data_IF_731110719425
#
_entry.id   IF_731110719425
#
_cell.length_a   1.000
_cell.length_b   1.000
_cell.length_c   1.000
_cell.angle_alpha   90.00
_cell.angle_beta   90.00
_cell.angle_gamma   90.00
#
_symmetry.space_group_name_H-M   'P 1'
#
loop_
_entity.id
_entity.type
_entity.pdbx_description
1 polymer ?
#
# COMPACT_ATOMS: atom_id res chain seq x y z
N UNK A 1 22.13 19.35 13.13
CA UNK A 1 20.85 19.27 13.07
C UNK A 1 20.68 17.76 12.48
N UNK A 2 20.54 16.91 13.64
CA UNK A 2 19.72 15.37 12.62
C UNK A 2 18.90 15.34 12.44
N UNK A 3 18.81 15.34 10.39
CA UNK A 3 17.50 14.93 10.43
C UNK A 3 16.82 14.13 10.68
N UNK A 4 15.36 14.26 11.25
CA UNK A 4 14.35 13.09 11.88
C UNK A 4 14.01 12.27 10.60
N UNK A 5 14.38 12.53 9.62
CA UNK A 5 14.00 11.06 8.74
C UNK A 5 15.20 10.31 8.74
N UNK A 6 16.19 10.09 10.04
CA UNK A 6 17.34 9.05 9.96
C UNK A 6 17.38 7.96 10.88
N UNK A 7 15.91 7.97 10.58
CA UNK A 7 15.53 6.17 11.36
C UNK A 7 15.39 5.49 10.47
N UNK A 8 16.35 3.95 10.51
CA UNK A 8 16.71 3.70 9.22
C UNK A 8 15.69 2.58 9.04
N UNK A 9 14.74 2.68 8.01
CA UNK A 9 13.50 1.37 7.63
C UNK A 9 14.26 -0.14 7.49
N UNK A 10 13.81 -0.57 7.89
CA UNK A 10 14.30 -2.23 8.02
C UNK A 10 13.21 -2.82 6.83
N UNK A 11 14.44 -3.82 6.15
CA UNK A 11 13.26 -5.13 5.41
C UNK A 11 13.16 -6.25 6.10
N UNK A 12 11.36 -6.48 5.85
CA UNK A 12 11.92 -8.05 6.43
C UNK A 12 11.05 -9.22 5.75
N UNK A 13 10.87 -10.08 5.68
CA UNK A 13 10.05 -11.09 4.95
C UNK A 13 10.69 -11.08 3.17
N UNK A 14 11.76 -10.26 2.89
CA UNK A 14 12.32 -10.75 1.56
C UNK A 14 13.22 -12.17 1.38
N UNK A 15 13.03 -12.70 0.51
CA UNK A 15 13.23 -13.82 -0.46
C UNK A 15 14.37 -13.45 -1.15
N UNK A 16 16.01 -14.17 -1.09
CA UNK A 16 16.82 -14.46 -1.49
C UNK A 16 16.95 -13.64 -3.39
N UNK A 17 15.63 -14.12 -3.76
CA UNK A 17 15.87 -13.55 -4.95
C UNK A 17 15.73 -12.19 -5.42
N UNK A 18 15.17 -11.26 -4.47
CA UNK A 18 15.21 -10.00 -4.11
C UNK A 18 16.78 -9.43 -3.51
N UNK A 19 16.82 -10.30 -2.45
CA UNK A 19 18.15 -9.62 -1.74
C UNK A 19 19.33 -10.10 -2.26
N UNK A 20 19.81 -10.57 -3.26
CA UNK A 20 21.13 -10.91 -4.55
C UNK A 20 21.17 -9.27 -4.99
N UNK A 21 19.98 -8.47 -5.31
CA UNK A 21 20.01 -7.28 -5.53
C UNK A 21 20.62 -6.00 -4.80
N UNK A 22 20.53 -5.91 -3.52
CA UNK A 22 20.76 -5.31 -2.34
C UNK A 22 21.90 -4.67 -2.48
N UNK A 23 23.18 -5.01 -2.82
CA UNK A 23 24.39 -4.46 -3.12
C UNK A 23 24.50 -3.31 -4.22
N UNK A 24 23.42 -3.79 -5.24
CA UNK A 24 23.50 -3.00 -6.18
C UNK A 24 22.39 -1.64 -5.82
N UNK A 25 21.24 -1.96 -5.12
CA UNK A 25 20.58 -0.80 -4.58
C UNK A 25 21.25 -0.05 -3.81
N UNK A 26 21.89 -0.42 -2.98
CA UNK A 26 22.69 0.83 -2.11
C UNK A 26 23.65 1.19 -2.40
N UNK A 27 23.99 0.57 -3.29
CA UNK A 27 25.23 1.61 -4.77
C UNK A 27 24.59 2.54 -5.33
N UNK A 28 23.38 2.47 -6.53
CA UNK A 28 22.51 3.01 -6.97
C UNK A 28 22.16 4.10 -5.89
N UNK A 29 21.17 3.98 -4.63
CA UNK A 29 20.54 4.87 -3.89
C UNK A 29 22.05 5.75 -3.38
N UNK A 30 23.37 5.33 -3.00
CA UNK A 30 23.80 5.87 -2.48
C UNK A 30 24.15 7.36 -3.66
N UNK A 31 24.47 6.57 -4.68
CA UNK A 31 25.14 7.90 -6.02
C UNK A 31 23.73 8.60 -6.29
N UNK A 32 22.87 8.12 -6.06
CA UNK A 32 21.36 9.29 -6.54
C UNK A 32 21.56 10.05 -5.01
N UNK A 33 21.95 10.16 -3.49
CA UNK A 33 22.00 10.83 -2.63
C UNK A 33 21.01 10.18 -1.77
N UNK A 34 20.24 9.48 -2.10
CA UNK A 34 18.97 8.93 -1.68
C UNK A 34 19.24 7.50 -0.54
N UNK A 35 20.22 7.35 0.34
CA UNK A 35 20.36 5.99 0.57
C UNK A 35 19.34 5.29 2.05
N UNK A 36 18.90 6.91 2.26
CA UNK A 36 17.42 6.08 3.13
C UNK A 36 16.33 5.52 2.33
N UNK A 37 16.05 5.51 1.32
CA UNK A 37 15.61 4.52 0.10
C UNK A 37 15.79 3.37 0.00
N UNK A 38 17.18 2.76 0.26
CA UNK A 38 17.67 1.31 0.10
C UNK A 38 16.04 0.38 0.50
N UNK A 39 15.59 0.43 1.77
CA UNK A 39 14.57 0.12 2.23
C UNK A 39 13.13 -0.59 1.57
N UNK A 40 12.97 0.64 0.69
CA UNK A 40 11.67 0.56 0.28
C UNK A 40 11.93 0.37 -1.90
N UNK A 41 13.09 0.96 -1.48
CA UNK A 41 13.76 0.05 -3.21
C UNK A 41 13.82 -1.37 -3.62
N UNK A 42 13.83 -2.19 -2.02
CA UNK A 42 14.00 -3.30 -2.14
C UNK A 42 12.62 -4.00 -2.25
N UNK A 43 11.61 -3.20 -1.27
CA UNK A 43 10.52 -3.37 -1.24
C UNK A 43 9.35 -3.25 -2.08
N UNK A 44 9.74 -2.23 -3.12
CA UNK A 44 9.08 -1.98 -4.69
C UNK A 44 9.74 -3.43 -5.69
N UNK A 45 11.11 -3.65 -5.53
CA UNK A 45 11.49 -4.79 -6.76
C UNK A 45 10.93 -5.97 -6.55
N UNK A 46 10.61 -6.38 -4.50
CA UNK A 46 9.50 -7.87 -4.19
C UNK A 46 8.14 -7.35 -5.11
N UNK A 47 7.70 -6.49 -4.69
CA UNK A 47 6.23 -5.82 -5.44
C UNK A 47 5.85 -5.80 -7.10
N UNK A 48 6.58 -5.04 -7.88
CA UNK A 48 6.85 -5.34 -9.14
C UNK A 48 7.13 -6.71 -9.91
N UNK A 49 8.35 -7.24 -9.57
CA UNK A 49 8.74 -8.50 -10.05
C UNK A 49 9.22 -9.89 -9.51
N UNK A 50 8.56 -9.71 -8.35
CA UNK A 50 9.56 -10.31 -7.25
C UNK A 50 11.05 -10.28 -7.15
N UNK A 51 12.00 -9.19 -7.54
CA UNK A 51 13.21 -9.32 -8.30
C UNK A 51 13.48 -10.38 -9.75
N UNK A 52 12.59 -10.99 -10.08
CA UNK A 52 12.85 -11.99 -11.04
C UNK A 52 13.66 -11.89 -12.59
N UNK A 53 14.72 -11.64 -12.49
CA UNK A 53 15.10 -10.82 -13.96
C UNK A 53 15.42 -11.64 -14.91
N UNK A 54 14.76 -13.04 -14.92
CA UNK A 54 14.77 -13.80 -15.90
C UNK A 54 13.93 -14.16 -16.47
N UNK A 55 12.92 -13.65 -16.01
CA UNK A 55 11.72 -13.72 -16.37
C UNK A 55 10.97 -11.81 -17.21
N UNK A 56 11.15 -11.13 -16.12
CA UNK A 56 10.92 -9.80 -15.90
C UNK A 56 12.41 -8.81 -15.48
N UNK A 57 13.43 -8.78 -16.81
CA UNK A 57 14.87 -7.94 -16.70
C UNK A 57 13.93 -6.38 -15.91
N UNK A 58 13.40 -5.94 -16.71
CA UNK A 58 12.89 -4.83 -15.70
C UNK A 58 12.42 -5.00 -14.27
N UNK A 59 13.05 -5.58 -13.83
CA UNK A 59 12.64 -6.19 -11.79
C UNK A 59 12.13 -4.60 -11.65
N UNK A 60 12.21 -3.63 -11.39
CA UNK A 60 11.12 -2.38 -10.64
C UNK A 60 10.25 -1.97 -11.62
N UNK A 61 9.90 -2.48 -12.64
CA UNK A 61 8.52 -1.94 -13.81
C UNK A 61 8.89 -0.26 -13.61
N UNK A 62 10.49 0.21 -13.98
CA UNK A 62 10.56 1.18 -14.15
C UNK A 62 10.56 2.31 -15.73
N UNK A 63 10.22 1.27 -16.34
CA UNK A 63 10.32 1.58 -18.13
C UNK A 63 9.44 2.80 -18.31
N UNK A 64 7.57 2.71 -17.75
CA UNK A 64 6.71 3.77 -17.87
C UNK A 64 6.76 5.07 -17.11
N UNK A 65 7.76 4.94 -15.78
CA UNK A 65 7.86 6.31 -15.45
C UNK A 65 9.21 6.94 -16.42
N UNK A 66 9.84 6.30 -17.31
CA UNK A 66 10.72 7.38 -18.46
C UNK A 66 9.70 7.54 -19.85
N UNK A 67 8.27 6.70 -19.66
CA UNK A 67 6.79 7.46 -21.23
C UNK A 67 7.48 6.71 -21.84
N UNK A 68 8.08 5.09 -21.21
CA UNK A 68 8.54 4.02 -22.43
C UNK A 68 7.81 2.77 -22.30
N UNK A 69 7.28 2.11 -23.27
CA UNK A 69 6.27 1.48 -23.18
C UNK A 69 6.51 0.00 -21.70
N UNK A 70 6.07 -0.68 -21.49
CA UNK A 70 6.24 -1.32 -20.33
C UNK A 70 7.22 -2.75 -20.90
N UNK A 71 7.87 -3.08 -20.14
CA UNK A 71 9.33 -3.80 -19.74
C UNK A 71 10.24 -3.60 -21.20
N UNK A 72 10.57 -2.20 -21.78
CA UNK A 72 11.42 -1.85 -22.50
C UNK A 72 12.53 -1.91 -22.00
N UNK A 73 13.01 -1.68 -20.54
CA UNK A 73 14.48 -1.66 -20.29
C UNK A 73 14.82 -3.64 -20.23
N UNK A 74 15.87 -4.04 -20.52
CA UNK A 74 15.96 -5.15 -20.48
C UNK A 74 17.70 -5.37 -19.48
N UNK A 75 18.22 -4.43 -18.55
CA UNK A 75 18.90 -4.60 -18.07
C UNK A 75 18.26 -4.19 -16.65
N UNK A 76 18.48 -5.42 -15.64
CA UNK A 76 18.20 -5.27 -14.27
C UNK A 76 18.88 -3.95 -13.83
N UNK A 77 20.21 -3.25 -14.31
CA UNK A 77 20.67 -2.19 -13.73
C UNK A 77 20.21 -0.95 -14.15
N UNK A 78 19.73 -1.04 -15.27
CA UNK A 78 19.06 0.04 -15.53
C UNK A 78 17.60 0.03 -15.33
N UNK A 79 17.15 -0.45 -14.49
CA UNK A 79 15.88 -0.69 -13.90
C UNK A 79 16.17 -0.19 -12.40
N UNK A 80 16.93 -0.88 -11.74
CA UNK A 80 17.49 -0.13 -10.83
C UNK A 80 17.44 1.68 -10.78
N UNK A 81 18.54 1.62 -11.58
CA UNK A 81 18.54 3.41 -11.72
C UNK A 81 17.51 3.84 -12.18
N UNK A 82 16.67 3.67 -13.14
CA UNK A 82 15.12 4.66 -13.41
C UNK A 82 14.03 4.23 -11.86
N UNK A 83 13.99 2.80 -11.91
CA UNK A 83 13.43 3.07 -10.20
C UNK A 83 13.99 4.21 -9.25
N UNK A 84 15.09 4.24 -9.01
CA UNK A 84 15.78 4.47 -7.82
C UNK A 84 15.41 6.13 -8.17
N UNK A 85 15.51 6.76 -9.76
CA UNK A 85 15.39 8.07 -9.96
C UNK A 85 14.30 8.44 -10.27
N UNK A 86 13.03 7.42 -10.05
CA UNK A 86 12.01 7.63 -9.76
C UNK A 86 11.17 8.06 -8.76
N UNK A 87 12.00 6.96 -7.74
CA UNK A 87 11.22 7.28 -6.01
C UNK A 87 11.99 8.74 -5.59
N UNK A 88 13.12 8.36 -5.91
CA UNK A 88 13.75 9.94 -5.51
C UNK A 88 13.01 11.23 -5.81
N UNK A 89 12.29 11.24 -7.00
CA UNK A 89 11.43 12.37 -8.21
C UNK A 89 10.27 12.46 -6.88
N UNK A 90 9.81 11.32 -6.38
CA UNK A 90 8.37 11.24 -5.61
C UNK A 90 9.20 11.62 -4.32
N UNK A 91 10.36 11.42 -3.85
CA UNK A 91 10.75 12.02 -2.24
C UNK A 91 10.64 13.77 -2.48
N UNK A 92 11.60 14.01 -3.32
CA UNK A 92 11.72 15.25 -3.74
C UNK A 92 10.68 16.32 -3.95
N UNK A 93 9.44 15.19 -4.55
CA UNK A 93 7.60 15.99 -4.44
C UNK A 93 7.26 16.02 -3.19
N UNK A 94 7.63 15.30 -2.06
CA UNK A 94 6.90 14.78 -1.15
C UNK A 94 7.74 16.10 0.08
N UNK A 95 9.08 16.41 0.52
CA UNK A 95 9.01 17.60 0.49
C UNK A 95 9.00 18.52 0.28
N UNK A 96 8.94 19.00 -1.13
CA UNK A 96 8.52 20.06 -1.58
C UNK A 96 6.74 20.50 -1.03
N UNK A 97 5.86 19.68 -0.89
CA UNK A 97 4.79 19.90 -0.26
C UNK A 97 4.77 19.70 0.98
N UNK A 98 5.62 19.41 1.74
CA UNK A 98 5.49 18.68 3.43
C UNK A 98 4.61 17.78 3.94
N UNK A 99 5.12 16.52 2.98
CA UNK A 99 4.62 15.77 3.05
C UNK A 99 5.94 14.59 3.38
N UNK A 100 5.91 13.81 4.48
CA UNK A 100 6.32 12.88 5.71
C UNK A 100 6.28 12.05 5.48
N UNK A 101 4.57 11.29 5.25
CA UNK A 101 4.31 10.05 4.98
C UNK A 101 4.98 9.17 4.30
N UNK A 102 5.90 8.31 4.54
CA UNK A 102 6.41 7.41 3.60
C UNK A 102 5.20 6.21 2.54
N UNK A 103 4.44 6.28 3.05
CA UNK A 103 2.92 5.43 2.74
C UNK A 103 2.84 6.27 1.43
N UNK A 104 2.86 7.76 1.37
CA UNK A 104 2.26 8.37 0.06
C UNK A 104 3.64 8.13 -0.68
N UNK A 105 4.67 8.29 -0.57
CA UNK A 105 5.83 8.40 -1.34
C UNK A 105 5.98 7.42 -2.19
N UNK A 106 5.77 5.95 -1.55
CA UNK A 106 5.65 4.89 -1.90
C UNK A 106 4.39 4.42 -2.79
N UNK A 107 3.29 4.90 -2.77
CA UNK A 107 2.23 4.54 -3.55
C UNK A 107 2.16 5.86 -4.45
N UNK A 108 2.65 6.99 -4.41
CA UNK A 108 3.26 7.86 -5.85
C UNK A 108 4.31 6.62 -6.51
N UNK A 109 4.54 5.84 -6.36
CA UNK A 109 5.46 5.12 -7.16
C UNK A 109 4.33 4.25 -8.31
N UNK A 110 3.62 3.73 -7.51
CA UNK A 110 2.67 3.45 -8.99
C UNK A 110 1.43 4.30 -9.36
N UNK A 111 0.84 5.28 -8.27
CA UNK A 111 0.04 6.19 -9.21
C UNK A 111 0.68 7.22 -10.10
N UNK A 112 2.00 7.64 -9.74
CA UNK A 112 2.93 8.32 -10.17
C UNK A 112 3.15 9.40 -8.99
N UNK A 113 4.18 10.82 -9.79
CA UNK A 113 4.03 11.66 -8.27
C UNK A 113 3.23 12.74 -8.93
N UNK A 114 2.30 13.07 -9.55
CA UNK A 114 0.96 13.61 -9.31
C UNK A 114 -0.09 13.32 -7.94
N UNK A 115 -0.09 12.12 -7.32
CA UNK A 115 -0.73 12.16 -6.00
C UNK A 115 -0.21 12.38 -4.95
N UNK A 116 0.96 13.20 -4.93
CA UNK A 116 1.57 13.87 -3.82
C UNK A 116 1.07 15.03 -3.72
N UNK A 117 1.16 15.74 -5.21
CA UNK A 117 0.47 17.08 -5.05
C UNK A 117 -1.07 17.13 -4.80
N UNK A 118 -1.40 16.06 -5.00
CA UNK A 118 -3.11 16.06 -4.87
C UNK A 118 -3.17 16.02 -3.56
N UNK A 119 -2.49 15.24 -2.62
CA UNK A 119 -2.53 14.70 -1.36
C UNK A 119 -1.98 16.53 -0.82
N UNK A 120 -1.62 17.21 -1.42
CA UNK A 120 -1.09 18.34 -0.52
C UNK A 120 -2.44 19.73 -0.90
N UNK A 121 -2.71 19.36 -2.18
CA UNK A 121 -3.85 20.54 -2.42
C UNK A 121 -5.28 20.21 -2.14
N UNK A 122 -5.37 18.84 -1.42
CA UNK A 122 -6.52 18.58 -0.87
C UNK A 122 -6.47 18.47 0.63
N UNK A 123 -5.31 18.59 1.49
CA UNK A 123 -5.19 18.49 3.26
C UNK A 123 -5.45 17.54 3.57
N UNK A 124 -5.07 16.28 2.52
CA UNK A 124 -5.21 14.94 2.76
C UNK A 124 -3.70 13.93 3.01
N UNK A 125 -3.70 13.34 4.39
CA UNK A 125 -2.17 12.52 4.39
C UNK A 125 -3.15 11.22 3.35
N UNK A 126 -2.16 10.46 3.13
CA UNK A 126 -1.81 8.79 2.81
C UNK A 126 -2.61 7.83 3.81
N UNK A 127 -3.91 7.18 3.13
CA UNK A 127 -4.08 6.04 3.73
C UNK A 127 -5.27 5.44 2.93
N UNK A 128 -4.91 3.94 2.90
CA UNK A 128 -6.04 3.08 2.08
C UNK A 128 -7.03 3.99 1.36
N UNK A 129 -8.21 4.06 2.36
CA UNK A 129 -9.49 4.81 1.54
C UNK A 129 -9.28 6.14 1.26
N UNK A 130 -7.96 6.88 1.11
CA UNK A 130 -7.31 8.11 -0.02
C UNK A 130 -6.98 7.59 -0.81
N UNK A 131 -6.30 6.49 -0.92
CA UNK A 131 -5.60 5.77 -2.01
C UNK A 131 -6.83 5.18 -2.75
N UNK A 132 -7.72 4.31 -2.22
CA UNK A 132 -8.85 3.99 -3.25
C UNK A 132 -9.54 5.22 -3.75
N UNK A 133 -9.75 6.45 -3.18
CA UNK A 133 -10.44 7.49 -3.69
C UNK A 133 -10.08 8.30 -4.94
N UNK A 134 -8.20 8.65 -4.93
CA UNK A 134 -7.82 8.73 -5.77
C UNK A 134 -7.52 7.94 -7.29
N UNK A 135 -7.47 6.57 -6.91
CA UNK A 135 -7.78 5.61 -7.80
C UNK A 135 -8.67 5.88 -8.46
N UNK A 136 -9.91 5.82 -8.06
CA UNK A 136 -11.48 5.62 -8.57
C UNK A 136 -11.64 7.00 -9.41
N UNK A 137 -11.23 8.27 -8.81
CA UNK A 137 -11.66 9.84 -9.08
C UNK A 137 -10.51 10.39 -10.00
N UNK A 138 -9.32 10.05 -10.14
CA UNK A 138 -8.42 10.64 -10.67
C UNK A 138 -7.61 9.64 -11.81
N UNK A 139 -7.22 8.54 -11.04
CA UNK A 139 -6.54 7.43 -11.70
C UNK A 139 -7.00 6.36 -12.68
N UNK A 140 -8.30 6.12 -12.52
CA UNK A 140 -8.66 5.12 -13.34
C UNK A 140 -9.40 6.32 -14.76
N UNK A 141 -10.11 7.74 -14.31
CA UNK A 141 -10.75 8.29 -15.14
C UNK A 141 -9.73 8.96 -16.38
N UNK A 142 -8.71 9.23 -15.82
CA UNK A 142 -7.71 9.80 -16.45
C UNK A 142 -6.90 8.83 -17.18
N UNK A 143 -7.22 7.10 -17.56
CA UNK A 143 -7.08 6.27 -18.20
C UNK A 143 -8.22 5.64 -18.97
N UNK A 144 -9.59 6.32 -18.67
CA UNK A 144 -10.92 5.81 -19.57
C UNK A 144 -11.55 4.89 -18.86
N UNK A 145 -11.55 4.66 -17.56
CA UNK A 145 -11.97 4.28 -16.95
C UNK A 145 -13.15 5.06 -15.76
N UNK A 146 -14.42 5.81 -16.81
CA UNK A 146 -15.17 7.15 -16.45
C UNK A 146 -16.08 6.55 -15.44
N UNK A 147 -16.84 4.85 -15.37
CA UNK A 147 -17.78 4.20 -14.86
C UNK A 147 -17.50 3.68 -13.17
N UNK A 148 -16.27 3.68 -13.49
CA UNK A 148 -15.71 3.15 -11.95
C UNK A 148 -15.37 1.75 -12.03
N UNK A 149 -15.45 1.22 -13.01
CA UNK A 149 -15.63 -0.41 -13.47
C UNK A 149 -14.40 -1.19 -12.51
N UNK A 150 -14.63 -1.98 -11.86
CA UNK A 150 -13.74 -2.81 -11.09
C UNK A 150 -13.30 -4.30 -11.41
N UNK A 151 -12.12 -4.79 -11.60
CA UNK A 151 -11.55 -6.28 -12.26
C UNK A 151 -11.35 -7.05 -10.76
N UNK A 152 -11.67 -8.00 -10.48
CA UNK A 152 -10.79 -8.92 -9.74
C UNK A 152 -9.42 -8.80 -9.54
N UNK A 153 -9.20 -9.11 -7.94
CA UNK A 153 -7.98 -8.91 -7.42
C UNK A 153 -7.33 -9.69 -5.78
N UNK A 154 -6.83 -10.79 -6.18
CA UNK A 154 -6.83 -11.87 -5.60
C UNK A 154 -6.13 -12.03 -4.21
N UNK A 155 -5.58 -10.75 -4.70
CA UNK A 155 -4.39 -10.47 -3.58
C UNK A 155 -5.17 -9.92 -1.90
N UNK A 156 -4.59 -10.70 -0.99
CA UNK A 156 -4.98 -11.06 0.43
C UNK A 156 -5.69 -9.49 1.09
N UNK A 157 -4.72 -8.68 1.24
CA UNK A 157 -5.11 -7.13 1.47
C UNK A 157 -6.43 -6.85 0.58
N UNK A 158 -6.26 -6.99 -0.47
CA UNK A 158 -7.67 -6.69 -1.35
C UNK A 158 -9.22 -7.29 -0.98
N UNK A 159 -8.97 -8.42 -0.59
CA UNK A 159 -9.62 -9.39 -0.11
C UNK A 159 -10.24 -8.86 1.02
N UNK A 160 -9.89 -8.66 2.17
CA UNK A 160 -9.56 -8.63 3.08
C UNK A 160 -10.69 -7.03 3.39
N UNK A 161 -10.00 -5.79 2.80
CA UNK A 161 -10.43 -4.69 2.28
C UNK A 161 -11.70 -4.36 1.83
N UNK A 162 -12.16 -5.11 0.29
CA UNK A 162 -13.32 -5.27 -0.41
C UNK A 162 -13.58 -6.30 -1.03
N UNK A 163 -13.49 -7.60 -0.68
CA UNK A 163 -13.95 -8.90 -1.38
C UNK A 163 -12.69 -9.30 -2.72
N UNK A 164 -11.49 -8.55 -2.53
CA UNK A 164 -10.33 -8.77 -3.85
C UNK A 164 -11.28 -8.20 -5.15
N UNK A 165 -10.53 -6.58 -4.63
CA UNK A 165 -11.15 -5.71 -6.37
C UNK A 165 -10.39 -4.45 -6.57
N UNK A 166 -9.74 -4.02 -7.38
CA UNK A 166 -9.28 -2.57 -8.01
C UNK A 166 -9.81 -1.92 -9.12
N UNK A 167 -10.10 -1.08 -9.07
CA UNK A 167 -10.80 -0.32 -10.44
C UNK A 167 -9.42 -0.53 -11.86
N UNK A 168 -10.68 -1.35 -12.90
CA UNK A 168 -9.22 -0.89 -14.70
C UNK A 168 -9.31 0.47 -14.36
N UNK A 169 -7.78 0.10 -14.90
CA UNK A 169 -6.90 1.48 -15.29
C UNK A 169 -6.79 2.09 -13.84
N UNK A 170 -7.14 2.14 -12.91
CA UNK A 170 -7.17 2.96 -11.91
C UNK A 170 -6.03 2.27 -11.06
N UNK A 171 -4.78 2.16 -11.69
CA UNK A 171 -3.31 1.70 -10.28
C UNK A 171 -3.30 0.38 -9.78
N UNK A 172 -2.63 0.63 -8.63
CA UNK A 172 -3.18 -0.33 -7.32
C UNK A 172 -3.23 0.29 -6.70
N UNK A 173 -4.32 0.71 -5.58
CA UNK A 173 -4.37 1.35 -4.60
C UNK A 173 -3.89 1.01 -3.21
N UNK A 174 -3.87 -0.81 -3.16
CA UNK A 174 -3.08 -1.33 -2.49
C UNK A 174 -1.65 -1.04 -1.91
N UNK A 175 -1.25 -0.74 -3.07
CA UNK A 175 0.71 -0.69 -3.16
C UNK A 175 1.26 -0.38 -2.22
N UNK A 176 0.87 0.99 -1.12
CA UNK A 176 1.75 1.05 0.04
C UNK A 176 1.64 -0.30 1.09
N UNK A 177 0.72 -0.93 0.97
CA UNK A 177 0.04 -1.92 2.05
C UNK A 177 0.83 -3.01 1.60
N UNK A 178 0.96 -3.09 0.07
CA UNK A 178 1.44 -4.67 0.04
C UNK A 178 3.30 -4.34 0.14
N UNK A 179 3.32 -3.08 -0.42
CA UNK A 179 5.49 -2.73 0.09
C UNK A 179 5.54 -2.84 1.58
N UNK A 180 4.33 -2.58 2.75
CA UNK A 180 4.68 -2.87 3.86
C UNK A 180 4.78 -4.31 4.80
N UNK A 181 4.56 -5.30 3.73
CA UNK A 181 4.69 -6.65 3.93
C UNK A 181 6.38 -6.48 4.10
N UNK A 182 7.19 -6.27 3.16
CA UNK A 182 8.59 -6.26 3.39
C UNK A 182 9.36 -5.22 3.64
N UNK A 183 8.76 -3.76 4.10
CA UNK A 183 9.49 -2.54 4.68
C UNK A 183 8.79 -2.57 6.33
N UNK A 184 9.32 -1.93 7.00
CA UNK A 184 9.15 -1.28 7.98
C UNK A 184 9.17 -0.01 7.81
N UNK A 185 8.00 0.77 8.13
CA UNK A 185 7.60 2.05 7.50
C UNK A 185 7.59 2.89 8.83
N UNK A 186 8.11 2.58 9.96
CA UNK A 186 7.93 2.89 11.62
C UNK A 186 9.12 3.29 11.88
N UNK A 187 10.05 3.64 11.06
CA UNK A 187 11.12 4.27 11.28
C UNK A 187 11.59 5.49 10.77
N UNK A 188 10.48 6.62 10.96
CA UNK A 188 10.43 7.80 10.95
C UNK A 188 9.25 9.05 10.98
N UNK A 189 8.34 8.35 10.69
CA UNK A 189 7.15 8.99 10.01
C UNK A 189 6.13 8.75 11.33
N UNK A 190 5.08 9.87 12.11
CA UNK A 190 4.08 10.08 12.61
C UNK A 190 3.42 9.18 12.17
N UNK A 191 3.28 7.96 13.44
CA UNK A 191 2.29 7.14 13.20
C UNK A 191 1.29 7.01 12.12
N UNK A 192 1.33 6.86 11.38
CA UNK A 192 -0.01 6.37 10.34
C UNK A 192 -0.90 5.17 10.91
N UNK A 193 -2.09 5.44 11.46
CA UNK A 193 -3.29 4.69 11.50
C UNK A 193 -2.90 3.28 11.29
N UNK A 194 -2.66 2.54 12.24
CA UNK A 194 -2.21 0.99 12.02
C UNK A 194 -3.70 0.82 12.40
N UNK A 195 -4.59 0.11 11.69
CA UNK A 195 -5.89 -0.33 12.55
C UNK A 195 -5.61 -0.95 13.64
N UNK A 196 -6.39 -0.69 14.40
CA UNK A 196 -6.15 -0.62 16.48
C UNK A 196 -5.71 -2.18 16.63
N UNK A 197 -5.92 -3.40 15.42
CA UNK A 197 -5.64 -4.11 16.02
C UNK A 197 -6.07 -5.62 14.74
N UNK A 198 -6.13 -6.74 14.78
CA UNK A 198 -6.29 -7.94 13.94
C UNK A 198 -7.42 -8.61 14.83
N UNK A 199 -8.42 -9.07 13.36
CA UNK A 199 -8.99 -9.80 13.39
C UNK A 199 -9.59 -11.08 12.80
N UNK A 200 -9.35 -11.99 12.89
CA UNK A 200 -9.98 -13.44 12.27
C UNK A 200 -11.51 -14.05 12.71
N UNK A 201 -12.19 -13.82 12.04
CA UNK A 201 -13.59 -14.86 12.03
C UNK A 201 -13.28 -16.18 12.65
N UNK A 202 -13.95 -16.65 13.75
CA UNK A 202 -13.87 -18.01 14.36
C UNK A 202 -14.73 -19.12 13.22
N UNK A 203 -15.59 -18.43 12.19
CA UNK A 203 -16.07 -19.28 11.39
C UNK A 203 -15.38 -19.75 10.18
N UNK A 204 -15.63 -20.31 9.41
CA UNK A 204 -15.04 -20.83 7.95
C UNK A 204 -15.27 -20.12 6.59
N UNK A 205 -14.15 -20.33 5.69
CA UNK A 205 -14.58 -18.86 4.49
C UNK A 205 -15.98 -19.35 4.33
N UNK A 206 -16.52 -18.49 3.37
CA UNK A 206 -17.94 -18.26 3.15
C UNK A 206 -19.19 -18.11 4.23
N UNK A 207 -18.69 -18.27 5.46
CA UNK A 207 -20.11 -17.79 6.59
C UNK A 207 -20.22 -16.35 6.55
N UNK A 208 -21.42 -16.31 6.55
CA UNK A 208 -21.99 -14.75 6.54
C UNK A 208 -22.27 -14.58 8.22
N UNK A 209 -21.47 -13.17 8.50
CA UNK A 209 -21.41 -12.35 9.74
C UNK A 209 -21.97 -11.14 9.11
N UNK A 210 -22.62 -10.56 10.18
CA UNK A 210 -23.71 -9.70 9.84
C UNK A 210 -22.66 -8.50 10.27
N UNK A 211 -22.63 -7.08 9.25
CA UNK A 211 -22.09 -5.95 9.74
C UNK A 211 -23.23 -4.90 9.17
N UNK A 212 -22.97 -3.83 9.86
CA UNK A 212 -23.74 -2.47 10.29
C UNK A 212 -23.45 -1.43 10.09
N UNK A 213 -23.99 -0.45 9.47
CA UNK A 213 -23.37 1.05 9.41
C UNK A 213 -22.78 1.67 10.89
N UNK A 214 -22.84 1.09 12.20
CA UNK A 214 -22.47 1.51 13.12
C UNK A 214 -22.63 0.05 14.52
N UNK A 215 -21.99 0.59 15.89
CA UNK A 215 -22.39 -0.18 16.53
C UNK A 215 -23.59 -0.04 16.93
N UNK A 216 -24.36 -1.13 17.17
CA UNK A 216 -26.00 -0.99 17.10
C UNK A 216 -26.80 -0.42 16.13
N UNK A 217 -26.05 -0.20 14.91
CA UNK A 217 -26.47 0.52 13.91
C UNK A 217 -27.44 -0.55 13.10
N UNK A 218 -27.76 0.21 12.01
CA UNK A 218 -28.84 -0.92 10.67
C UNK A 218 -27.93 -1.98 10.04
N UNK A 219 -28.85 -2.84 10.13
CA UNK A 219 -27.71 -4.25 8.97
C UNK A 219 -27.33 -3.60 7.66
N UNK A 220 -25.78 -4.32 7.19
CA UNK A 220 -26.07 -3.32 5.71
C UNK A 220 -25.73 -4.95 5.06
N UNK A 221 -24.93 -5.67 5.57
CA UNK A 221 -24.98 -7.03 4.56
C UNK A 221 -24.06 -7.85 5.61
N UNK A 222 -24.08 -8.92 4.83
CA UNK A 222 -22.92 -10.15 5.15
C UNK A 222 -21.38 -10.34 4.21
N UNK A 223 -20.24 -10.36 6.09
CA UNK A 223 -18.92 -10.44 5.67
C UNK A 223 -18.95 -11.94 5.68
N UNK A 224 -18.14 -12.33 4.59
CA UNK A 224 -18.01 -14.03 4.84
C UNK A 224 -16.52 -14.50 4.61
N UNK A 225 -15.47 -13.90 5.09
CA UNK A 225 -14.21 -13.91 4.91
C UNK A 225 -13.66 -14.76 6.52
N UNK A 226 -12.98 -16.20 6.46
CA UNK A 226 -11.96 -16.11 7.38
C UNK A 226 -10.84 -15.75 7.50
N UNK A 227 -10.27 -14.72 6.65
CA UNK A 227 -8.93 -14.14 6.34
C UNK A 227 -8.97 -13.56 7.69
N UNK A 228 -7.78 -13.39 8.23
CA UNK A 228 -7.13 -12.44 9.30
C UNK A 228 -7.19 -11.07 8.86
N UNK A 229 -8.09 -10.23 9.34
CA UNK A 229 -8.63 -8.68 8.67
C UNK A 229 -7.94 -7.97 10.03
N UNK A 230 -7.54 -6.51 9.43
CA UNK A 230 -7.19 -5.09 10.24
C UNK A 230 -8.51 -4.50 10.74
N UNK A 231 -8.78 -4.07 11.70
CA UNK A 231 -9.99 -3.34 12.59
C UNK A 231 -9.38 -1.99 12.44
N UNK A 232 -10.28 -0.76 11.95
CA UNK A 232 -9.71 0.30 12.06
C UNK A 232 -10.31 1.21 13.36
N UNK A 233 -11.05 0.62 13.98
CA UNK A 233 -11.83 1.52 15.06
C UNK A 233 -12.48 0.20 16.25
N UNK A 234 -12.73 0.58 17.42
CA UNK A 234 -13.57 -0.65 18.17
C UNK A 234 -14.61 0.42 19.30
N UNK A 235 -15.54 -0.19 19.25
CA UNK A 235 -16.74 0.31 20.50
C UNK A 235 -16.94 -0.87 21.48
N UNK A 236 -16.49 -0.36 22.92
CA UNK A 236 -16.22 -0.93 23.96
C UNK A 236 -17.54 -0.57 25.01
N UNK A 237 -18.34 -1.58 24.67
CA UNK A 237 -19.78 -1.21 25.58
C UNK A 237 -19.12 -2.11 26.68
N UNK A 238 -20.35 -2.03 27.94
CA UNK A 238 -20.66 -2.20 28.84
C UNK A 238 -21.09 -4.37 28.50
N UNK A 239 -20.91 -4.80 29.77
CA UNK A 239 -21.19 -6.41 29.65
C UNK A 239 -20.37 -7.04 28.05
N UNK A 240 -19.45 -6.91 27.65
CA UNK A 240 -18.46 -7.52 26.88
C UNK A 240 -19.15 -6.82 25.48
N UNK A 241 -19.80 -5.90 24.96
CA UNK A 241 -20.17 -5.65 23.85
C UNK A 241 -19.16 -5.19 23.35
N UNK A 242 -18.60 -5.85 22.39
CA UNK A 242 -17.61 -4.99 21.50
C UNK A 242 -18.09 -5.51 20.11
N UNK A 243 -17.87 -4.21 19.26
CA UNK A 243 -17.86 -4.13 18.51
C UNK A 243 -16.46 -3.60 17.08
N UNK A 244 -16.32 -4.37 16.39
CA UNK A 244 -15.00 -4.01 15.70
C UNK A 244 -15.56 -3.04 14.04
N UNK A 245 -14.82 -2.00 13.70
CA UNK A 245 -14.99 -1.39 12.48
C UNK A 245 -14.14 -2.17 11.36
N UNK A 246 -14.16 -3.30 10.43
CA UNK A 246 -13.46 -3.58 9.37
C UNK A 246 -12.84 -3.02 8.24
N UNK A 247 -13.74 -1.79 8.76
CA UNK A 247 -13.28 -0.30 7.46
C UNK A 247 -14.30 -0.37 6.89
N UNK A 248 -14.46 0.91 6.74
CA UNK A 248 -15.79 1.82 6.15
C UNK A 248 -17.21 1.42 6.68
N UNK A 249 -16.89 2.01 8.25
CA UNK A 249 -18.46 1.82 8.91
C UNK A 249 -18.93 0.45 8.43
N UNK A 250 -18.05 -0.85 8.60
CA UNK A 250 -18.65 -2.27 8.92
C UNK A 250 -18.19 -2.93 9.83
N UNK A 251 -19.18 -2.33 10.73
CA UNK A 251 -19.38 -2.36 12.21
C UNK A 251 -19.65 -4.01 12.38
N UNK A 252 -18.80 -5.15 12.97
CA UNK A 252 -19.20 -6.45 13.61
C UNK A 252 -19.08 -6.45 14.83
N UNK A 253 -19.96 -7.61 15.60
CA UNK A 253 -20.18 -8.01 16.49
C UNK A 253 -18.23 -8.74 17.18
N UNK A 254 -17.40 -8.25 18.05
CA UNK A 254 -16.22 -8.45 18.14
C UNK A 254 -16.35 -10.47 18.49
N UNK A 255 -17.37 -10.88 19.62
CA UNK A 255 -18.12 -12.01 20.13
C UNK A 255 -17.96 -13.52 18.46
N UNK A 256 -17.57 -12.43 17.25
CA UNK A 256 -17.26 -13.92 16.22
C UNK A 256 -16.33 -13.50 15.68
N UNK A 257 -15.17 -13.25 16.17
CA UNK A 257 -13.88 -12.89 15.91
C UNK A 257 -12.77 -13.59 16.81
N UNK A 258 -11.38 -13.84 16.98
CA UNK A 258 -10.44 -13.93 17.44
C UNK A 258 -9.43 -12.94 16.76
N UNK A 259 -9.49 -11.65 17.86
CA UNK A 259 -9.03 -10.15 18.03
C UNK A 259 -8.19 -10.05 18.95
N UNK A 260 -6.68 -9.27 18.41
CA UNK A 260 -5.75 -8.65 19.48
C UNK A 260 -5.10 -7.57 18.56
#
# INVERSE_FOLDING_TARGET
MMSILAASAKTKNLPQQVLRWQSMVESECSAQGVSELVPYVLGIIMVESGGNSETTPDIMQSSESQGWSMNTIKNPKDSIYYGVKHLKGAFDDAKKNGITDLSAIVQSYNFGRAYLRWLASNNKQHSLPVADLYSKTVVAPSLGNTTGAMVRYSNPIAVAYNGGYRYKNGGNFFYAEIVKQYVDFNAGGVPQPEGIGMARSIYWEGYGINYYDGPHGKYIADFTTAAEVLYWDAYWGDDNDVWLDLGRSRWVKAEHYYWR
#
